data_IF_854375168523
#
_entry.id   IF_854375168523
#
_cell.length_a   1.000
_cell.length_b   1.000
_cell.length_c   1.000
_cell.angle_alpha   90.00
_cell.angle_beta   90.00
_cell.angle_gamma   90.00
#
_symmetry.space_group_name_H-M   'P 1'
#
loop_
_entity.id
_entity.type
_entity.pdbx_description
1 polymer ?
#
# COMPACT_ATOMS: atom_id res chain seq x y z
N UNK A 1 25.77 17.68 -5.90
CA UNK A 1 24.91 17.18 -5.12
C UNK A 1 23.59 16.71 -6.33
N UNK A 2 23.75 15.66 -6.72
CA UNK A 2 22.98 15.58 -7.92
C UNK A 2 21.56 14.74 -7.14
N UNK A 3 20.28 15.42 -7.34
CA UNK A 3 19.06 14.79 -6.71
C UNK A 3 17.93 14.21 -7.40
N UNK A 4 17.86 12.77 -6.66
CA UNK A 4 17.38 11.66 -7.78
C UNK A 4 15.78 11.64 -8.01
N UNK A 5 15.81 12.75 -8.94
CA UNK A 5 14.89 13.66 -9.19
C UNK A 5 14.75 13.44 -10.79
N UNK A 6 13.42 13.37 -11.31
CA UNK A 6 13.08 13.82 -12.69
C UNK A 6 12.22 15.70 -13.15
N UNK A 7 13.23 15.63 -13.91
CA UNK A 7 12.60 17.31 -14.82
C UNK A 7 11.48 16.85 -15.98
N UNK A 8 10.46 17.86 -15.90
CA UNK A 8 9.78 18.29 -17.42
C UNK A 8 9.17 19.48 -17.13
N UNK A 9 9.78 20.60 -18.45
CA UNK A 9 9.15 21.34 -18.53
C UNK A 9 7.81 21.37 -19.08
N UNK A 10 6.84 22.51 -18.48
CA UNK A 10 5.50 22.31 -18.47
C UNK A 10 4.84 23.41 -19.12
N UNK A 11 3.70 23.82 -20.33
CA UNK A 11 2.72 24.82 -19.89
C UNK A 11 1.62 24.67 -20.03
N UNK A 12 0.58 25.18 -19.23
CA UNK A 12 -0.75 24.12 -18.82
C UNK A 12 -1.83 25.80 -19.44
N UNK A 13 -1.22 26.88 -20.33
CA UNK A 13 -1.59 27.36 -20.90
C UNK A 13 -1.94 27.32 -22.68
N UNK A 14 -1.06 26.39 -22.82
CA UNK A 14 -1.07 25.87 -24.39
C UNK A 14 -0.97 24.15 -24.21
N UNK A 15 -1.54 23.62 -22.98
CA UNK A 15 -1.39 22.17 -23.61
C UNK A 15 -0.31 21.00 -23.47
N UNK A 16 0.97 22.15 -23.15
CA UNK A 16 2.30 21.41 -23.19
C UNK A 16 2.61 20.65 -22.26
N UNK A 17 2.92 18.88 -22.90
CA UNK A 17 3.54 18.03 -21.36
C UNK A 17 3.04 18.08 -20.24
N UNK A 18 1.14 18.54 -20.69
CA UNK A 18 0.56 18.82 -19.29
C UNK A 18 -0.10 16.69 -18.93
N UNK A 19 0.05 15.84 -20.39
CA UNK A 19 -0.59 14.90 -20.14
C UNK A 19 0.92 13.92 -19.53
N UNK A 20 2.13 13.84 -19.91
CA UNK A 20 3.16 13.71 -19.86
C UNK A 20 3.98 13.66 -18.55
N UNK A 21 3.49 14.90 -17.90
CA UNK A 21 3.86 14.93 -16.33
C UNK A 21 2.69 14.23 -15.63
N UNK A 22 1.57 14.42 -15.78
CA UNK A 22 0.33 13.64 -15.23
C UNK A 22 1.00 11.94 -14.95
N UNK A 23 1.11 11.61 -17.07
CA UNK A 23 1.36 10.07 -16.76
C UNK A 23 3.04 9.77 -16.02
N UNK A 24 3.60 10.36 -15.56
CA UNK A 24 4.61 10.31 -15.21
C UNK A 24 5.07 10.33 -14.00
N UNK A 25 3.81 11.41 -13.00
CA UNK A 25 3.65 11.44 -11.63
C UNK A 25 3.38 10.24 -11.20
N UNK A 26 2.05 9.45 -11.55
CA UNK A 26 1.80 8.38 -11.46
C UNK A 26 2.82 6.81 -12.00
N UNK A 27 3.16 7.19 -13.03
CA UNK A 27 4.46 6.08 -12.94
C UNK A 27 5.66 6.01 -12.35
N UNK A 28 5.82 7.13 -10.96
CA UNK A 28 6.58 7.45 -9.91
C UNK A 28 5.99 6.71 -8.85
N UNK A 29 4.60 7.35 -8.73
CA UNK A 29 4.02 6.65 -7.44
C UNK A 29 4.09 5.16 -7.98
N UNK A 30 3.67 3.99 -8.61
CA UNK A 30 3.04 2.87 -8.36
C UNK A 30 4.52 1.99 -8.64
N UNK A 31 6.07 2.53 -9.23
CA UNK A 31 7.43 1.93 -8.97
C UNK A 31 7.77 1.88 -7.72
N UNK A 32 7.35 3.18 -6.72
CA UNK A 32 7.58 3.35 -5.66
C UNK A 32 6.95 2.36 -4.40
N UNK A 33 5.54 2.29 -4.65
CA UNK A 33 5.05 0.99 -4.40
C UNK A 33 5.59 -0.37 -4.20
N UNK A 34 5.61 0.03 -5.78
CA UNK A 34 5.64 -2.24 -5.88
C UNK A 34 7.55 -2.60 -5.22
N UNK A 35 7.96 -1.24 -5.52
CA UNK A 35 9.30 -1.54 -4.70
C UNK A 35 9.28 -1.83 -3.23
N UNK A 36 8.22 -0.94 -2.09
CA UNK A 36 8.13 -0.91 -1.04
C UNK A 36 7.40 -2.43 -0.73
N UNK A 37 6.37 -2.86 -1.29
CA UNK A 37 5.85 -4.06 -1.45
C UNK A 37 6.81 -5.14 -1.53
N UNK A 38 7.89 -5.49 -2.20
CA UNK A 38 8.78 -6.13 -2.83
C UNK A 38 9.63 -6.14 -1.40
N UNK A 39 10.39 -5.06 -1.08
CA UNK A 39 10.96 -5.00 0.35
C UNK A 39 9.92 -5.07 1.40
N UNK A 40 8.97 -5.09 1.67
CA UNK A 40 8.64 -5.91 2.62
C UNK A 40 8.15 -7.33 2.56
N UNK A 41 7.68 -8.01 1.55
CA UNK A 41 7.97 -9.53 1.04
C UNK A 41 9.18 -10.14 1.98
N UNK A 42 10.41 -9.27 1.65
CA UNK A 42 12.02 -9.72 1.96
C UNK A 42 11.81 -9.65 3.14
N UNK A 43 11.24 -8.60 3.72
CA UNK A 43 11.65 -8.18 5.54
C UNK A 43 11.01 -9.51 6.12
N UNK A 44 10.09 -9.90 5.83
CA UNK A 44 8.83 -10.72 6.06
C UNK A 44 9.15 -12.25 5.77
N UNK A 45 9.95 -12.38 4.85
CA UNK A 45 10.54 -14.00 4.73
C UNK A 45 11.85 -14.47 5.42
N UNK A 46 12.71 -13.09 6.14
CA UNK A 46 13.97 -13.40 7.05
C UNK A 46 13.22 -13.75 8.08
N UNK A 47 11.96 -13.06 8.91
CA UNK A 47 11.16 -13.61 10.25
C UNK A 47 10.64 -15.16 10.04
N UNK A 48 10.52 -15.98 8.94
CA UNK A 48 10.13 -17.03 8.78
C UNK A 48 11.47 -18.41 8.89
N UNK A 49 12.59 -17.93 8.70
CA UNK A 49 13.83 -19.26 8.32
C UNK A 49 14.20 -20.05 9.46
N UNK A 50 13.18 -19.15 11.00
CA UNK A 50 13.42 -20.10 12.15
C UNK A 50 12.81 -21.19 12.47
N UNK A 51 12.73 -22.67 12.21
CA UNK A 51 12.05 -23.65 12.94
C UNK A 51 12.17 -23.24 14.39
N UNK A 52 11.06 -23.56 14.88
CA UNK A 52 10.30 -24.21 15.77
C UNK A 52 8.94 -24.44 16.25
N UNK A 53 8.58 -25.68 16.18
CA UNK A 53 7.55 -26.03 17.16
C UNK A 53 6.99 -24.66 18.27
N UNK A 54 5.45 -24.07 18.05
CA UNK A 54 5.07 -23.83 19.04
C UNK A 54 3.45 -24.80 19.04
N UNK A 55 2.81 -25.69 18.90
CA UNK A 55 1.50 -26.27 20.07
C UNK A 55 1.83 -25.03 21.25
N UNK A 56 0.81 -23.88 21.45
CA UNK A 56 0.80 -22.89 21.92
C UNK A 56 -0.46 -22.59 21.91
N UNK A 57 -1.95 -22.92 21.93
CA UNK A 57 -2.87 -22.54 22.48
C UNK A 57 -2.87 -21.68 23.74
N UNK A 58 -2.71 -20.49 23.64
CA UNK A 58 -2.72 -19.62 24.53
C UNK A 58 -3.94 -19.45 25.05
N UNK A 59 -4.88 -20.59 25.74
CA UNK A 59 -6.33 -20.57 26.64
C UNK A 59 -5.84 -19.46 27.16
N UNK A 60 -6.46 -18.46 26.60
CA UNK A 60 -6.85 -16.90 27.02
C UNK A 60 -8.30 -17.09 27.39
N UNK A 61 -8.26 -17.62 28.35
CA UNK A 61 -9.51 -17.66 29.32
C UNK A 61 -10.16 -17.16 30.07
N UNK A 62 -11.42 -16.52 29.85
CA UNK A 62 -12.27 -15.70 30.53
C UNK A 62 -11.64 -13.82 30.25
N UNK A 63 -11.83 -13.45 29.10
CA UNK A 63 -12.42 -12.10 29.67
C UNK A 63 -13.72 -11.97 28.70
N UNK A 64 -14.46 -11.19 29.39
CA UNK A 64 -15.50 -10.53 29.49
C UNK A 64 -15.23 -9.67 27.70
N UNK A 65 -14.58 -9.24 27.58
CA UNK A 65 -14.51 -8.53 26.30
C UNK A 65 -13.66 -9.05 25.10
N UNK A 66 -13.83 -10.66 25.06
CA UNK A 66 -13.68 -11.15 23.67
C UNK A 66 -14.36 -10.44 22.23
N UNK A 67 -15.45 -10.76 22.80
CA UNK A 67 -16.75 -9.96 21.79
C UNK A 67 -16.84 -8.92 21.50
N UNK A 68 -16.37 -7.62 22.35
CA UNK A 68 -16.26 -6.37 21.58
C UNK A 68 -14.70 -5.77 20.91
N UNK A 69 -14.07 -7.15 21.19
CA UNK A 69 -12.43 -7.03 20.31
C UNK A 69 -12.67 -7.35 18.66
N UNK A 70 -13.65 -8.61 18.33
CA UNK A 70 -13.99 -9.08 17.20
C UNK A 70 -15.22 -8.41 16.66
N UNK A 71 -16.24 -7.79 17.14
CA UNK A 71 -17.00 -6.69 16.65
C UNK A 71 -15.99 -5.44 15.89
N UNK A 72 -15.00 -4.93 17.38
CA UNK A 72 -14.37 -3.29 16.97
C UNK A 72 -13.14 -4.04 15.44
N UNK A 73 -12.87 -5.34 15.63
CA UNK A 73 -11.77 -5.75 14.19
C UNK A 73 -13.05 -5.80 12.92
N UNK A 74 -14.32 -6.44 13.15
CA UNK A 74 -15.13 -6.07 12.42
C UNK A 74 -15.51 -4.69 11.48
N UNK A 75 -15.39 -3.81 12.67
CA UNK A 75 -16.02 -2.70 12.26
C UNK A 75 -14.59 -1.63 11.80
N UNK A 76 -13.47 -1.80 12.30
CA UNK A 76 -12.26 -1.23 11.83
C UNK A 76 -12.27 -1.97 10.07
N UNK A 77 -12.24 -3.03 10.25
CA UNK A 77 -12.25 -3.57 8.72
C UNK A 77 -13.09 -3.04 7.73
N UNK A 78 -14.39 -2.73 8.38
CA UNK A 78 -15.30 -1.95 7.51
C UNK A 78 -14.58 -0.24 7.13
N UNK A 79 -14.12 -0.04 8.34
CA UNK A 79 -13.65 1.71 7.89
C UNK A 79 -12.40 1.83 7.32
N UNK A 80 -11.79 1.06 7.52
CA UNK A 80 -9.96 1.33 7.22
C UNK A 80 -9.98 0.27 5.97
N UNK A 81 -10.51 -0.43 5.75
CA UNK A 81 -10.01 -1.44 4.63
C UNK A 81 -10.88 -1.35 3.33
N UNK A 82 -12.06 -0.92 3.32
CA UNK A 82 -13.25 -0.93 2.04
C UNK A 82 -12.92 0.20 2.06
N UNK A 83 -11.86 0.74 1.67
CA UNK A 83 -11.37 1.47 0.48
C UNK A 83 -12.60 1.58 -0.94
N UNK A 84 -13.75 1.89 -0.85
CA UNK A 84 -14.29 2.00 -1.94
C UNK A 84 -13.85 2.72 -3.55
N UNK A 85 -12.80 1.99 -3.84
CA UNK A 85 -12.46 2.14 -5.19
C UNK A 85 -12.75 3.28 -6.04
N UNK A 86 -12.09 4.64 -5.47
CA UNK A 86 -11.98 5.42 -6.21
C UNK A 86 -12.33 5.27 -8.24
N UNK A 87 -13.58 5.76 -8.62
CA UNK A 87 -13.38 5.20 -10.05
C UNK A 87 -12.28 5.61 -10.66
N UNK A 88 -11.53 4.58 -10.63
CA UNK A 88 -9.75 4.59 -11.37
C UNK A 88 -9.82 5.11 -12.86
N UNK A 89 -9.23 6.04 -13.31
CA UNK A 89 -8.83 6.76 -14.07
C UNK A 89 -8.40 5.85 -15.16
N UNK A 90 -8.94 5.15 -16.02
CA UNK A 90 -8.66 4.70 -16.70
C UNK A 90 -8.11 5.32 -17.91
N UNK A 91 -6.68 4.83 -18.11
CA UNK A 91 -5.48 4.98 -18.90
C UNK A 91 -5.25 6.18 -19.76
N UNK A 92 -4.02 6.61 -18.88
CA UNK A 92 -3.29 7.33 -19.62
C UNK A 92 -1.94 6.05 -19.57
N UNK A 93 -0.97 5.69 -20.38
CA UNK A 93 -0.24 5.04 -20.32
C UNK A 93 0.29 4.02 -18.93
N UNK A 94 -0.65 3.17 -19.15
CA UNK A 94 -0.57 1.64 -17.78
C UNK A 94 0.68 1.76 -17.25
N UNK A 95 0.85 1.08 -15.63
CA UNK A 95 2.28 0.86 -15.06
C UNK A 95 1.46 -0.43 -14.48
#
# INVERSE_FOLDING_TARGET
MSHDCKFIETSSGIQHNVDELLVGVLKQVRLRESRDRKLRKKKGNQVNGSSVNKKGRHHLYGSKTSLSLHVAREILSKMCLNDSKSKSCENLHVL
#
